data_IF_512460591152
#
_entry.id   IF_512460591152
#
_cell.length_a   1.000
_cell.length_b   1.000
_cell.length_c   1.000
_cell.angle_alpha   90.00
_cell.angle_beta   90.00
_cell.angle_gamma   90.00
#
_symmetry.space_group_name_H-M   'P 1'
#
loop_
_entity.id
_entity.type
_entity.pdbx_description
1 polymer ?
#
# COMPACT_ATOMS: atom_id res chain seq x y z
N UNK A 1 18.32 13.69 -13.88
CA UNK A 1 17.00 13.27 -13.36
C UNK A 1 17.43 11.43 -13.48
N UNK A 2 18.22 11.08 -12.40
CA UNK A 2 18.77 9.61 -12.01
C UNK A 2 17.52 8.77 -12.35
N UNK A 3 17.41 7.71 -13.01
CA UNK A 3 16.58 6.47 -13.04
C UNK A 3 16.47 6.12 -11.35
N UNK A 4 17.05 6.33 -10.37
CA UNK A 4 17.08 6.00 -8.89
C UNK A 4 15.73 7.06 -8.06
N UNK A 5 15.79 7.96 -9.04
CA UNK A 5 14.90 8.99 -8.34
C UNK A 5 13.29 8.88 -9.01
N UNK A 6 13.42 8.97 -10.30
CA UNK A 6 12.04 8.20 -10.95
C UNK A 6 11.64 7.21 -10.29
N UNK A 7 12.06 6.06 -9.89
CA UNK A 7 12.22 5.05 -9.08
C UNK A 7 11.17 5.19 -7.98
N UNK A 8 11.99 6.10 -7.07
CA UNK A 8 11.79 6.83 -5.83
C UNK A 8 10.35 7.33 -5.88
N UNK A 9 10.05 8.29 -7.12
CA UNK A 9 8.52 9.30 -6.87
C UNK A 9 7.68 7.97 -7.69
N UNK A 10 7.94 6.81 -8.50
CA UNK A 10 7.14 5.98 -8.24
C UNK A 10 6.83 5.18 -6.98
N UNK A 11 7.55 4.71 -6.67
CA UNK A 11 7.40 4.11 -5.19
C UNK A 11 6.65 4.63 -4.21
N UNK A 12 6.99 6.38 -3.99
CA UNK A 12 6.01 7.43 -3.44
C UNK A 12 4.12 7.04 -3.96
N UNK A 13 4.27 7.30 -5.41
CA UNK A 13 2.89 7.47 -5.77
C UNK A 13 2.07 6.17 -5.75
N UNK A 14 2.89 4.86 -5.57
CA UNK A 14 2.43 3.55 -5.56
C UNK A 14 2.10 3.17 -4.22
N UNK A 15 2.85 3.92 -3.30
CA UNK A 15 2.66 3.43 -1.74
C UNK A 15 1.27 4.38 -1.29
N UNK A 16 1.02 5.73 -2.10
CA UNK A 16 -0.13 6.33 -1.79
C UNK A 16 -1.60 5.70 -2.37
N UNK A 17 -1.71 5.38 -3.73
CA UNK A 17 -2.32 4.85 -4.53
C UNK A 17 -3.33 3.61 -4.08
N UNK A 18 -2.06 2.40 -3.48
CA UNK A 18 -2.52 1.36 -2.39
C UNK A 18 -3.51 1.73 -0.91
N UNK A 19 -2.19 3.18 -0.69
CA UNK A 19 -3.46 3.35 0.67
C UNK A 19 -4.78 3.97 0.48
N UNK A 20 -4.89 4.40 -0.51
CA UNK A 20 -6.18 4.98 -1.08
C UNK A 20 -7.00 4.00 -1.35
N UNK A 21 -6.60 2.93 -2.34
CA UNK A 21 -7.43 1.70 -2.28
C UNK A 21 -8.07 1.01 -0.91
N UNK A 22 -7.01 0.72 0.32
CA UNK A 22 -7.38 0.13 1.16
C UNK A 22 -8.45 1.16 1.29
N UNK A 23 -8.78 2.10 1.94
CA UNK A 23 -9.81 3.30 2.08
C UNK A 23 -11.29 2.52 1.55
N UNK A 24 -10.74 3.19 0.13
CA UNK A 24 -12.36 2.50 -0.81
C UNK A 24 -13.19 1.10 -0.26
N UNK A 25 -11.98 0.16 -0.65
CA UNK A 25 -12.43 -1.45 0.26
C UNK A 25 -13.15 -1.12 1.13
N UNK A 26 -12.89 -0.81 2.21
CA UNK A 26 -12.95 -0.22 3.42
C UNK A 26 -14.26 0.22 3.74
N UNK A 27 -14.36 1.16 3.21
CA UNK A 27 -15.78 2.33 2.60
C UNK A 27 -16.61 1.27 2.10
N UNK A 28 -16.72 0.66 1.29
CA UNK A 28 -17.06 -0.32 0.26
C UNK A 28 -18.12 -1.66 1.29
N UNK A 29 -17.18 -1.92 2.01
CA UNK A 29 -17.72 -3.24 3.14
C UNK A 29 -18.15 -2.19 4.35
N UNK A 30 -18.25 -1.13 4.02
CA UNK A 30 -19.05 -0.82 5.32
C UNK A 30 -18.57 0.03 6.82
N UNK A 31 -17.14 -0.17 6.89
CA UNK A 31 -16.13 0.39 7.51
C UNK A 31 -16.29 2.01 7.51
N UNK A 32 -16.18 2.43 8.38
CA UNK A 32 -16.26 3.98 8.88
C UNK A 32 -14.47 4.42 8.99
N UNK A 33 -14.27 5.42 7.45
CA UNK A 33 -12.59 5.56 7.22
C UNK A 33 -12.32 6.95 7.11
N UNK A 34 -11.48 7.42 7.82
CA UNK A 34 -11.42 8.97 7.51
C UNK A 34 -10.23 9.14 6.06
N UNK A 35 -10.54 9.77 5.37
CA UNK A 35 -9.88 10.22 4.25
C UNK A 35 -8.69 10.51 4.26
N UNK A 36 -8.04 11.18 5.17
CA UNK A 36 -6.89 12.20 5.53
C UNK A 36 -6.08 11.25 6.75
N UNK A 37 -6.51 10.57 7.27
CA UNK A 37 -6.14 10.15 8.81
C UNK A 37 -6.46 8.71 8.82
N UNK A 38 -5.56 7.96 9.83
CA UNK A 38 -5.93 6.93 9.95
C UNK A 38 -5.30 5.59 9.36
N UNK A 39 -4.50 5.89 8.62
CA UNK A 39 -3.88 4.69 7.57
C UNK A 39 -3.49 3.28 8.71
N UNK A 40 -2.82 3.53 9.33
CA UNK A 40 -2.64 2.52 9.97
C UNK A 40 -3.71 1.73 10.89
N UNK A 41 -4.23 2.48 11.21
CA UNK A 41 -5.67 1.95 11.94
C UNK A 41 -6.88 0.23 10.72
N UNK A 42 -6.64 1.71 9.07
CA UNK A 42 -7.12 1.16 8.08
C UNK A 42 -6.79 0.01 7.19
N UNK A 43 -5.23 0.06 7.51
CA UNK A 43 -4.40 -1.26 7.12
C UNK A 43 -4.31 -2.13 7.75
N UNK A 44 -4.69 -1.96 9.40
CA UNK A 44 -5.12 -3.04 9.78
C UNK A 44 -6.30 -4.11 10.11
N UNK A 45 -7.43 -2.93 10.07
CA UNK A 45 -8.95 -3.77 9.49
C UNK A 45 -8.85 -4.10 8.27
N UNK A 46 -8.40 -3.55 7.08
CA UNK A 46 -7.81 -4.29 5.34
C UNK A 46 -7.42 -5.32 6.13
N UNK A 47 -6.28 -5.42 6.27
CA UNK A 47 -5.06 -6.99 6.76
C UNK A 47 -6.06 -7.83 7.51
N UNK A 48 -7.38 -7.60 8.33
CA UNK A 48 -7.70 -8.42 8.94
C UNK A 48 -8.88 -8.76 7.92
N UNK A 49 -9.65 -8.14 7.34
CA UNK A 49 -10.68 -8.34 6.29
C UNK A 49 -10.37 -9.16 5.20
N UNK A 50 -9.13 -9.24 4.93
CA UNK A 50 -8.69 -10.35 3.87
C UNK A 50 -8.35 -11.69 4.56
N UNK A 51 -7.91 -11.37 5.74
CA UNK A 51 -7.56 -12.90 6.55
C UNK A 51 -9.47 -13.57 6.86
N UNK A 52 -10.18 -12.48 6.83
CA UNK A 52 -11.74 -12.89 7.45
C UNK A 52 -12.22 -13.14 6.08
N UNK A 53 -12.10 -12.80 4.29
CA UNK A 53 -12.74 -12.97 3.57
C UNK A 53 -12.90 -14.50 2.80
N UNK A 54 -13.57 -14.68 2.29
CA UNK A 54 -14.29 -16.25 2.28
C UNK A 54 -14.04 -16.54 0.69
N UNK A 55 -14.53 -15.42 -0.12
CA UNK A 55 -14.42 -15.66 -1.64
C UNK A 55 -13.00 -15.56 -1.82
N UNK A 56 -12.45 -16.47 -2.48
CA UNK A 56 -10.51 -16.41 -2.78
C UNK A 56 -10.64 -15.73 -3.96
N UNK A 57 -11.51 -15.08 -4.45
CA UNK A 57 -11.57 -13.77 -5.60
C UNK A 57 -11.00 -12.93 -5.23
N UNK A 58 -11.91 -12.38 -3.89
CA UNK A 58 -11.81 -11.22 -3.64
C UNK A 58 -10.60 -11.23 -2.24
N UNK A 59 -10.47 -12.51 -1.24
CA UNK A 59 -8.94 -12.07 -1.04
C UNK A 59 -7.81 -12.06 -1.94
N UNK A 60 -7.66 -12.82 -2.45
CA UNK A 60 -6.90 -12.49 -3.79
C UNK A 60 -6.73 -10.85 -4.26
N UNK A 61 -8.14 -10.84 -4.77
CA UNK A 61 -7.72 -8.78 -5.07
C UNK A 61 -7.16 -7.87 -3.59
N UNK A 62 -7.05 -8.41 -2.49
CA UNK A 62 -6.97 -7.49 -0.96
C UNK A 62 -5.26 -7.99 -0.50
N UNK A 63 -5.30 -8.76 -1.39
CA UNK A 63 -3.78 -9.53 -0.87
C UNK A 63 -2.81 -8.82 -2.01
N UNK A 64 -3.53 -9.01 -2.87
CA UNK A 64 -3.01 -7.91 -3.94
C UNK A 64 -2.02 -6.44 -3.99
N UNK A 65 -3.52 -5.91 -3.31
CA UNK A 65 -3.10 -4.73 -3.11
C UNK A 65 -2.87 -4.53 -1.41
N UNK A 66 -2.07 -5.42 -0.93
CA UNK A 66 -1.01 -5.31 0.33
C UNK A 66 -0.17 -5.69 0.19
N UNK A 67 0.65 -6.48 -0.85
CA UNK A 67 1.80 -6.94 -1.95
C UNK A 67 2.19 -5.79 -2.42
N UNK A 68 1.31 -5.07 -3.39
CA UNK A 68 1.76 -3.63 -3.82
C UNK A 68 1.89 -2.63 -2.75
N UNK A 69 1.57 -2.66 -1.60
CA UNK A 69 1.72 -1.69 -0.61
C UNK A 69 3.21 -2.38 0.05
N UNK A 70 3.35 -3.44 0.01
CA UNK A 70 4.70 -3.93 0.58
C UNK A 70 5.67 -3.64 0.06
N UNK A 71 5.80 -4.06 -1.61
CA UNK A 71 7.16 -3.45 -2.68
C UNK A 71 6.96 -2.02 -2.82
N UNK A 72 5.85 -1.43 -2.56
CA UNK A 72 6.28 0.11 -2.84
C UNK A 72 7.37 0.74 -1.08
N UNK A 73 6.76 0.03 -0.51
CA UNK A 73 7.23 0.86 1.15
C UNK A 73 8.43 -0.36 0.93
N UNK A 74 9.02 -1.21 0.51
CA UNK A 74 10.34 -1.57 0.51
C UNK A 74 10.88 -0.56 -0.45
N UNK A 75 10.44 -0.52 -2.04
CA UNK A 75 11.35 0.46 -2.42
C UNK A 75 11.56 1.86 -1.99
N UNK A 76 10.45 2.49 -1.17
CA UNK A 76 10.83 3.55 -0.69
C UNK A 76 12.03 3.68 -0.09
N UNK A 77 12.36 2.59 0.88
CA UNK A 77 13.33 2.03 1.62
C UNK A 77 14.75 1.63 0.78
N UNK A 78 14.80 0.89 -0.08
CA UNK A 78 15.95 0.72 -0.90
C UNK A 78 16.33 1.47 -1.67
N UNK A 79 15.36 2.23 -2.42
CA UNK A 79 15.73 3.17 -3.00
C UNK A 79 16.95 3.90 -2.79
N UNK A 80 16.03 4.82 -1.27
CA UNK A 80 17.11 6.09 -0.98
C UNK A 80 18.34 4.87 -0.25
N UNK A 81 18.39 3.51 0.22
CA UNK A 81 19.86 3.37 0.36
C UNK A 81 20.41 2.82 -0.44
N UNK A 82 20.17 2.38 -1.37
CA UNK A 82 20.87 2.64 -2.83
C UNK A 82 21.62 3.40 -3.21
N UNK A 83 20.87 5.00 -2.89
CA UNK A 83 21.50 6.50 -3.21
C UNK A 83 22.51 6.81 -2.04
N UNK A 84 22.06 6.22 -1.27
CA UNK A 84 23.23 6.74 -0.27
C UNK A 84 24.53 5.79 -0.06
N UNK A 85 24.46 4.21 -0.79
CA UNK A 85 25.29 3.50 -0.95
C UNK A 85 26.10 3.88 -2.11
N UNK A 86 25.22 3.72 -2.91
CA UNK A 86 25.82 4.08 -4.83
C UNK A 86 26.64 5.71 -5.08
N UNK A 87 26.53 6.48 -3.78
CA UNK A 87 27.16 7.89 -4.17
C UNK A 87 28.78 7.02 -3.48
#
# INVERSE_FOLDING_TARGET
MNWLHIGLIGAIVFTLHAFQQIKITLKEKGHHVDMMTGWFEDYRKFKQLTLDETDEQTRYKYQRVLNGLYLALAGLVFIPLLMIMGK
#
